data_IF_310513568715
#
_entry.id   IF_310513568715
#
_cell.length_a   1.000
_cell.length_b   1.000
_cell.length_c   1.000
_cell.angle_alpha   90.00
_cell.angle_beta   90.00
_cell.angle_gamma   90.00
#
_symmetry.space_group_name_H-M   'P 1'
#
loop_
_entity.id
_entity.type
_entity.pdbx_description
1 polymer ?
#
# COMPACT_ATOMS: atom_id res chain seq x y z
N UNK A 1 6.09 -17.20 -13.43
CA UNK A 1 6.21 -16.14 -11.91
C UNK A 1 5.20 -16.15 -11.20
N UNK A 2 5.10 -16.97 -9.96
CA UNK A 2 3.72 -16.31 -9.09
C UNK A 2 3.87 -14.48 -8.55
N UNK A 3 3.72 -14.06 -9.41
CA UNK A 3 3.91 -12.39 -9.09
C UNK A 3 2.24 -12.32 -7.92
N UNK A 4 2.78 -11.47 -6.66
CA UNK A 4 1.80 -10.81 -6.33
C UNK A 4 0.15 -10.84 -7.08
N UNK A 5 -0.79 -11.42 -6.69
CA UNK A 5 -2.15 -10.89 -7.10
C UNK A 5 -3.18 -9.34 -6.64
N UNK A 6 -3.36 -9.00 -7.96
CA UNK A 6 -4.38 -7.72 -7.43
C UNK A 6 -5.10 -7.74 -5.93
N UNK A 7 -5.77 -8.82 -5.38
CA UNK A 7 -6.04 -8.89 -4.51
C UNK A 7 -5.40 -9.20 -2.93
N UNK A 8 -4.41 -9.36 -3.14
CA UNK A 8 -3.47 -9.74 -2.50
C UNK A 8 -2.54 -8.45 -2.16
N UNK A 9 -2.19 -7.34 -3.16
CA UNK A 9 -1.85 -6.12 -3.19
C UNK A 9 -2.66 -5.21 -2.56
N UNK A 10 -4.04 -5.16 -2.87
CA UNK A 10 -5.13 -4.85 -1.95
C UNK A 10 -5.43 -4.74 -0.72
N UNK A 11 -5.32 -6.26 -0.30
CA UNK A 11 -5.51 -6.45 1.17
C UNK A 11 -4.13 -6.02 1.90
N UNK A 12 -2.89 -5.68 0.88
CA UNK A 12 -1.71 -5.44 1.55
C UNK A 12 -2.09 -3.69 2.22
N UNK A 13 -2.52 -3.37 1.21
CA UNK A 13 -2.42 -1.61 0.80
C UNK A 13 -3.44 -0.96 2.13
N UNK A 14 -4.97 -2.20 2.04
CA UNK A 14 -5.77 -1.68 3.48
C UNK A 14 -5.27 -1.80 4.58
N UNK A 15 -4.45 -3.33 5.05
CA UNK A 15 -3.72 -3.46 6.16
C UNK A 15 -2.84 -2.00 6.90
N UNK A 16 -1.95 -1.56 5.70
CA UNK A 16 -1.29 -0.50 5.79
C UNK A 16 -2.04 0.92 6.13
N UNK A 17 -3.30 1.13 5.55
CA UNK A 17 -3.69 2.32 6.10
C UNK A 17 -4.24 2.03 7.25
N UNK A 18 -4.58 0.89 7.87
CA UNK A 18 -5.51 0.83 8.69
C UNK A 18 -4.29 0.82 10.12
N UNK A 19 -3.44 0.33 9.10
CA UNK A 19 -1.69 0.73 10.65
C UNK A 19 -1.47 2.63 10.63
N UNK A 20 -1.85 3.23 9.51
CA UNK A 20 -1.50 4.62 9.44
C UNK A 20 -2.53 5.21 10.88
N UNK A 21 -3.63 5.13 10.77
CA UNK A 21 -4.63 5.37 11.16
C UNK A 21 -4.40 5.26 12.83
N UNK A 22 -4.09 3.61 13.31
CA UNK A 22 -4.18 3.46 14.21
C UNK A 22 -3.01 3.92 15.40
N UNK A 23 -1.88 4.28 14.22
CA UNK A 23 -0.25 5.25 14.68
C UNK A 23 -0.57 6.12 14.66
N UNK A 24 -1.39 6.87 13.48
CA UNK A 24 -1.83 8.31 14.00
C UNK A 24 -3.09 8.69 14.99
N UNK A 25 -3.63 8.12 15.53
CA UNK A 25 -4.27 8.14 17.05
C UNK A 25 -3.40 7.56 18.15
N UNK A 26 -2.16 7.28 17.66
CA UNK A 26 -0.77 7.11 19.25
C UNK A 26 -0.98 5.60 19.33
N UNK A 27 -1.56 4.51 18.88
CA UNK A 27 -1.70 3.71 19.42
C UNK A 27 -0.41 2.42 18.23
N UNK A 28 0.11 1.69 18.86
CA UNK A 28 0.86 0.87 18.21
C UNK A 28 0.31 -0.02 17.13
N UNK A 29 0.60 -0.31 16.51
CA UNK A 29 -0.24 -1.74 15.38
C UNK A 29 1.07 -2.29 14.83
N UNK A 30 0.54 -3.94 15.10
CA UNK A 30 1.37 -5.39 15.17
C UNK A 30 0.88 -5.69 13.81
N UNK A 31 1.99 -5.59 12.67
CA UNK A 31 1.92 -6.46 11.53
C UNK A 31 2.87 -7.62 11.32
N UNK A 32 2.32 -8.94 11.55
CA UNK A 32 3.37 -10.10 11.58
C UNK A 32 4.06 -9.97 13.42
N UNK A 33 5.85 -10.15 12.42
CA UNK A 33 6.83 -9.83 13.47
C UNK A 33 7.35 -8.07 13.55
N UNK A 34 6.46 -7.59 13.18
CA UNK A 34 6.76 -5.83 13.09
C UNK A 34 5.68 -5.24 13.95
N UNK A 35 6.28 -4.32 14.78
CA UNK A 35 5.68 -3.19 15.32
C UNK A 35 5.68 -2.00 14.95
N UNK A 36 4.74 -1.28 14.48
CA UNK A 36 4.24 0.20 14.09
C UNK A 36 4.13 0.83 14.92
N UNK A 37 4.69 2.13 15.17
CA UNK A 37 4.42 3.39 15.84
C UNK A 37 4.44 4.50 15.11
N UNK A 38 4.12 5.49 15.72
CA UNK A 38 4.65 6.91 15.46
C UNK A 38 5.42 7.41 14.92
N UNK A 39 6.23 6.96 15.12
CA UNK A 39 8.02 7.25 14.34
C UNK A 39 8.03 6.71 13.40
N UNK A 40 7.10 5.76 12.83
CA UNK A 40 7.28 4.88 11.56
C UNK A 40 6.30 5.76 10.60
N UNK A 41 5.82 6.61 11.08
CA UNK A 41 4.54 7.16 9.69
C UNK A 41 5.31 7.38 8.34
N UNK A 42 6.35 7.82 8.40
CA UNK A 42 6.92 8.05 7.39
C UNK A 42 7.16 6.76 6.68
N UNK A 43 7.48 5.69 7.14
CA UNK A 43 7.81 4.13 6.82
C UNK A 43 6.28 3.53 6.30
N UNK A 44 4.85 4.37 7.08
CA UNK A 44 4.01 3.21 6.68
C UNK A 44 3.25 4.00 5.34
N UNK A 45 3.72 5.71 5.46
CA UNK A 45 3.03 6.11 4.13
C UNK A 45 3.77 5.77 2.76
N UNK A 46 5.39 5.56 3.08
CA UNK A 46 6.29 4.86 1.60
C UNK A 46 5.59 3.68 1.48
N UNK A 47 5.03 2.47 2.71
CA UNK A 47 4.26 0.95 2.03
C UNK A 47 3.32 1.83 1.96
N UNK A 48 2.30 2.01 2.23
CA UNK A 48 0.89 2.61 1.17
C UNK A 48 1.16 3.07 0.20
N UNK A 49 1.96 3.91 -0.42
CA UNK A 49 2.07 4.45 -1.93
C UNK A 49 2.70 3.26 -2.45
N UNK A 50 3.80 2.28 -2.19
CA UNK A 50 4.52 0.94 -2.84
C UNK A 50 3.25 0.13 -3.35
N UNK A 51 2.29 -0.16 -2.28
CA UNK A 51 1.00 -0.85 -2.89
C UNK A 51 -0.02 -0.32 -3.41
N UNK A 52 -0.07 1.01 -3.29
CA UNK A 52 -1.00 1.71 -4.29
C UNK A 52 -0.90 1.84 -5.49
N UNK A 53 0.70 2.12 -6.13
CA UNK A 53 1.55 1.66 -7.03
C UNK A 53 0.96 0.39 -7.93
N UNK A 54 1.27 -0.49 -6.79
CA UNK A 54 1.61 -2.00 -7.56
C UNK A 54 0.01 -2.50 -7.31
N UNK A 55 -0.72 -2.04 -6.83
CA UNK A 55 -2.49 -2.82 -7.15
C UNK A 55 -2.51 -1.64 -8.44
N UNK A 56 -2.39 -0.29 -8.86
CA UNK A 56 -2.50 0.14 -9.93
C UNK A 56 -2.02 -0.13 -11.04
N UNK A 57 -1.16 -0.72 -10.78
CA UNK A 57 0.09 -1.54 -12.31
C UNK A 57 -0.65 -2.75 -11.74
N UNK A 58 -0.87 -4.01 -11.13
CA UNK A 58 -1.74 -5.02 -11.26
C UNK A 58 -3.65 -4.85 -11.89
N UNK A 59 -3.55 -3.51 -11.57
CA UNK A 59 -5.08 -3.34 -12.48
C UNK A 59 -4.92 -2.82 -13.68
N UNK A 60 -3.98 -2.14 -14.13
CA UNK A 60 -3.45 -1.68 -15.42
C UNK A 60 -2.93 -3.10 -16.22
N UNK A 61 -2.09 -4.46 -15.59
CA UNK A 61 -2.21 -5.23 -16.44
C UNK A 61 -3.04 -5.73 -16.96
N UNK A 62 -3.96 -6.03 -15.75
CA UNK A 62 -5.39 -6.93 -16.11
C UNK A 62 -6.59 -6.43 -16.71
N UNK A 63 -6.08 -4.97 -16.96
CA UNK A 63 -6.86 -4.37 -18.15
C UNK A 63 -6.23 -3.81 -19.25
N UNK A 64 -5.37 -4.24 -19.46
CA UNK A 64 -3.83 -3.43 -20.06
C UNK A 64 -2.95 -4.21 -20.85
N UNK A 65 -3.79 -5.83 -21.86
CA UNK A 65 -3.60 -5.40 -22.95
C UNK A 65 -3.62 -4.16 -23.94
N UNK A 66 -4.10 -3.19 -23.62
CA UNK A 66 -3.76 -2.39 -23.91
C UNK A 66 -3.45 -1.01 -23.11
N UNK A 67 -2.54 0.32 -22.83
CA UNK A 67 -1.78 1.44 -22.88
C UNK A 67 -1.26 1.62 -21.71
N UNK A 68 -0.23 1.37 -21.69
CA UNK A 68 0.35 2.65 -20.69
C UNK A 68 -0.39 3.99 -19.88
N UNK A 69 0.15 4.02 -19.06
CA UNK A 69 -0.71 5.49 -17.81
C UNK A 69 0.16 5.58 -16.85
N UNK A 70 1.25 6.76 -16.58
CA UNK A 70 1.73 6.49 -15.10
C UNK A 70 0.87 7.50 -14.32
N UNK A 71 0.23 6.97 -13.25
CA UNK A 71 -0.42 7.85 -12.32
C UNK A 71 0.26 7.73 -10.74
N UNK A 72 0.69 8.73 -11.03
CA UNK A 72 1.53 9.22 -9.33
C UNK A 72 0.03 10.54 -8.84
N UNK A 73 -0.69 9.88 -8.01
CA UNK A 73 -1.63 10.70 -7.07
C UNK A 73 -0.53 11.09 -6.22
N UNK A 74 -0.13 12.53 -6.56
CA UNK A 74 0.68 13.55 -5.67
C UNK A 74 -0.23 14.54 -4.46
N UNK A 75 -0.28 13.87 -3.91
CA UNK A 75 -1.46 14.72 -2.73
C UNK A 75 -0.53 16.08 -2.28
N UNK A 76 -1.45 16.68 -2.30
CA UNK A 76 -0.30 18.47 -1.59
C UNK A 76 -1.46 19.12 -1.34
#
# INVERSE_FOLDING_TARGET
MAGITLETAQRMLDVWVAAEESVSHGQSYQIGNRSLTKADLTQIGKRIEYWSNKVTELSRQRNGRNRMGHFVPRDL
#
